data_IF_974655744207
#
_entry.id   IF_974655744207
#
_cell.length_a   1.000
_cell.length_b   1.000
_cell.length_c   1.000
_cell.angle_alpha   90.00
_cell.angle_beta   90.00
_cell.angle_gamma   90.00
#
_symmetry.space_group_name_H-M   'P 1'
#
loop_
_entity.id
_entity.type
_entity.pdbx_description
1 polymer ?
#
# COMPACT_ATOMS: atom_id res chain seq x y z
N UNK A 1 -27.03 14.13 2.71
CA UNK A 1 -25.92 13.48 2.82
C UNK A 1 -25.97 12.99 0.73
N UNK A 2 -24.60 13.11 0.25
CA UNK A 2 -24.77 13.13 -1.26
C UNK A 2 -24.65 11.73 -1.37
N UNK A 3 -25.69 11.02 -2.30
CA UNK A 3 -26.03 10.13 -3.09
C UNK A 3 -24.25 9.19 -3.07
N UNK A 4 -23.35 9.75 -3.71
CA UNK A 4 -21.80 9.55 -3.57
C UNK A 4 -21.10 9.05 -2.77
N UNK A 5 -21.49 10.32 -1.93
CA UNK A 5 -20.95 9.96 -0.20
C UNK A 5 -21.67 8.47 0.61
N UNK A 6 -22.77 8.33 0.41
CA UNK A 6 -23.14 7.08 0.54
C UNK A 6 -22.81 5.91 0.06
N UNK A 7 -22.37 6.23 -1.46
CA UNK A 7 -22.09 4.66 -2.12
C UNK A 7 -20.81 4.23 -1.50
N UNK A 8 -19.82 4.97 -1.71
CA UNK A 8 -18.26 5.16 -1.28
C UNK A 8 -18.05 4.87 0.10
N UNK A 9 -18.74 5.13 1.25
CA UNK A 9 -18.75 4.46 2.42
C UNK A 9 -19.31 2.98 2.71
N UNK A 10 -20.57 2.75 1.74
CA UNK A 10 -20.63 1.57 1.64
C UNK A 10 -19.96 0.61 1.45
N UNK A 11 -19.48 0.49 -0.24
CA UNK A 11 -18.27 0.26 -0.68
C UNK A 11 -17.32 -0.20 0.34
N UNK A 12 -16.67 1.01 1.01
CA UNK A 12 -15.32 0.64 1.71
C UNK A 12 -15.75 -0.42 3.08
N UNK A 13 -17.56 0.01 3.59
CA UNK A 13 -17.45 -1.17 4.55
C UNK A 13 -17.81 -2.75 4.42
N UNK A 14 -18.30 -2.90 3.24
CA UNK A 14 -18.59 -4.09 2.50
C UNK A 14 -17.31 -4.54 2.14
N UNK A 15 -15.97 -3.35 1.74
CA UNK A 15 -15.02 -4.33 1.29
C UNK A 15 -14.04 -5.19 2.36
N UNK A 16 -14.64 -4.57 3.53
CA UNK A 16 -14.04 -4.64 4.97
C UNK A 16 -14.37 -5.65 5.17
N UNK A 17 -15.66 -5.62 5.44
CA UNK A 17 -16.10 -7.00 5.86
C UNK A 17 -16.00 -7.96 5.44
N UNK A 18 -15.95 -7.93 4.13
CA UNK A 18 -15.45 -9.44 3.08
C UNK A 18 -13.84 -9.45 3.21
N UNK A 19 -13.19 -8.65 4.04
CA UNK A 19 -11.69 -8.77 3.82
C UNK A 19 -11.79 -9.89 5.40
N UNK A 20 -12.35 -9.06 5.99
CA UNK A 20 -12.80 -9.52 7.75
C UNK A 20 -13.04 -10.91 7.21
N UNK A 21 -14.18 -11.39 6.97
CA UNK A 21 -14.43 -12.90 6.53
C UNK A 21 -13.42 -13.44 5.83
N UNK A 22 -13.34 -13.23 4.90
CA UNK A 22 -12.49 -14.50 4.65
C UNK A 22 -10.58 -14.03 5.31
N UNK A 23 -10.41 -13.46 5.80
CA UNK A 23 -9.32 -13.56 6.56
C UNK A 23 -9.36 -14.69 7.96
N UNK A 24 -10.84 -14.68 8.64
CA UNK A 24 -11.61 -15.36 9.57
C UNK A 24 -11.75 -16.68 9.08
N UNK A 25 -12.33 -17.07 7.81
CA UNK A 25 -12.35 -18.36 7.23
C UNK A 25 -11.09 -18.86 7.22
N UNK A 26 -10.29 -18.49 6.67
CA UNK A 26 -8.28 -18.72 6.20
C UNK A 26 -8.43 -19.13 7.39
N UNK A 27 -8.59 -18.10 8.71
CA UNK A 27 -7.23 -18.88 9.89
C UNK A 27 -8.61 -20.59 10.84
N UNK A 28 -9.67 -20.34 10.04
CA UNK A 28 -10.50 -21.05 10.64
C UNK A 28 -10.36 -22.52 10.24
N UNK A 29 -10.17 -22.61 8.84
CA UNK A 29 -9.52 -23.62 7.35
C UNK A 29 -8.32 -24.71 8.02
N UNK A 30 -7.15 -23.40 8.69
CA UNK A 30 -6.01 -24.07 8.97
C UNK A 30 -6.23 -25.31 10.19
N UNK A 31 -5.62 -26.09 9.49
CA UNK A 31 -6.02 -27.41 10.41
C UNK A 31 -4.43 -27.21 10.94
N UNK A 32 -4.05 -27.63 12.87
CA UNK A 32 -2.40 -27.96 12.82
C UNK A 32 -1.90 -29.42 12.94
N UNK A 33 -2.56 -30.63 12.24
CA UNK A 33 -3.06 -31.69 11.51
C UNK A 33 -2.15 -31.81 10.51
N UNK A 34 -1.01 -32.68 10.19
CA UNK A 34 -0.67 -32.59 8.61
C UNK A 34 -1.55 -33.73 8.22
N UNK A 35 -2.11 -33.54 6.98
CA UNK A 35 -2.60 -34.71 6.42
C UNK A 35 -1.74 -35.68 5.91
N UNK A 36 -2.71 -37.07 5.95
CA UNK A 36 -1.67 -38.33 5.98
C UNK A 36 -0.91 -38.65 4.69
N UNK A 37 -0.93 -38.07 3.63
CA UNK A 37 -0.64 -38.18 2.29
C UNK A 37 0.90 -37.44 2.08
N UNK A 38 0.90 -36.56 3.63
CA UNK A 38 2.13 -35.26 3.29
C UNK A 38 2.87 -36.16 4.60
N UNK A 39 2.74 -36.80 5.27
CA UNK A 39 3.89 -37.07 6.35
C UNK A 39 5.17 -37.51 6.19
N UNK A 40 5.00 -38.14 4.53
CA UNK A 40 6.35 -39.12 4.47
C UNK A 40 7.27 -37.47 3.54
N UNK A 41 6.75 -36.55 3.05
CA UNK A 41 7.04 -35.29 2.50
C UNK A 41 7.11 -34.17 3.55
N UNK A 42 6.87 -33.98 4.76
CA UNK A 42 7.08 -32.75 5.00
C UNK A 42 7.35 -33.06 7.32
N UNK A 43 8.14 -32.81 7.32
CA UNK A 43 8.60 -32.36 8.70
C UNK A 43 7.30 -31.93 9.56
N UNK A 44 6.85 -32.55 10.71
CA UNK A 44 5.37 -31.96 11.30
C UNK A 44 6.00 -31.24 12.29
N UNK A 45 6.88 -30.24 12.70
CA UNK A 45 7.48 -29.40 13.65
C UNK A 45 7.55 -28.18 12.55
N UNK A 46 7.88 -28.40 11.50
CA UNK A 46 8.10 -27.01 10.08
C UNK A 46 6.71 -26.80 9.87
N UNK A 47 5.56 -27.88 9.53
CA UNK A 47 4.07 -27.88 9.53
C UNK A 47 3.29 -27.20 10.48
N UNK A 48 3.58 -27.63 11.76
CA UNK A 48 3.20 -26.41 12.99
C UNK A 48 3.81 -25.25 13.27
N UNK A 49 5.29 -24.90 12.84
CA UNK A 49 5.86 -23.53 12.57
C UNK A 49 5.21 -22.74 11.57
N UNK A 50 4.69 -23.33 10.39
CA UNK A 50 4.14 -22.45 9.27
C UNK A 50 2.90 -22.62 9.55
N UNK A 51 2.26 -23.17 9.95
CA UNK A 51 0.70 -22.97 10.66
C UNK A 51 1.15 -21.76 11.88
N UNK A 52 1.57 -21.88 12.45
CA UNK A 52 1.45 -20.30 13.69
C UNK A 52 2.30 -19.33 13.14
N UNK A 53 2.85 -19.51 11.92
CA UNK A 53 3.05 -17.99 11.26
C UNK A 53 2.11 -17.78 10.57
N UNK A 54 1.64 -18.46 9.87
CA UNK A 54 0.72 -18.01 8.79
C UNK A 54 -0.75 -17.41 10.47
N UNK A 55 -0.84 -17.93 11.14
CA UNK A 55 -1.77 -17.49 12.19
C UNK A 55 -1.87 -16.69 12.77
N UNK A 56 0.13 -16.09 13.21
CA UNK A 56 0.34 -14.96 13.48
C UNK A 56 0.43 -13.76 12.22
N UNK A 57 0.74 -13.65 10.75
CA UNK A 57 0.36 -12.97 10.06
C UNK A 57 -0.86 -12.31 9.84
N UNK A 58 -1.88 -13.18 9.95
CA UNK A 58 -3.24 -13.31 9.76
C UNK A 58 -4.06 -12.19 10.93
N UNK A 59 -3.37 -12.88 11.87
CA UNK A 59 -3.81 -12.09 12.98
C UNK A 59 -3.51 -9.85 13.42
N UNK A 60 -2.11 -10.20 12.38
CA UNK A 60 -1.79 -8.87 12.49
C UNK A 60 -2.36 -7.93 11.51
N UNK A 61 -2.91 -8.86 10.18
CA UNK A 61 -3.67 -8.12 9.06
C UNK A 61 -4.49 -7.78 9.68
N UNK A 62 -5.62 -8.75 10.10
CA UNK A 62 -6.39 -8.23 10.92
C UNK A 62 -6.32 -6.59 11.92
N UNK A 63 -4.99 -6.29 12.41
CA UNK A 63 -4.98 -5.55 13.27
C UNK A 63 -4.23 -3.93 11.89
N UNK A 64 -3.57 -3.94 11.22
CA UNK A 64 -3.04 -3.35 10.48
C UNK A 64 -4.15 -2.75 9.37
N UNK A 65 -5.12 -3.83 8.73
CA UNK A 65 -6.25 -3.60 7.69
C UNK A 65 -7.54 -2.72 8.62
N UNK A 66 -7.79 -2.92 9.98
CA UNK A 66 -8.60 -2.49 10.73
C UNK A 66 -8.22 -0.69 11.07
N UNK A 67 -6.95 -0.77 10.98
CA UNK A 67 -6.23 0.45 11.39
C UNK A 67 -6.51 1.12 9.45
N UNK A 68 -6.68 0.79 8.57
CA UNK A 68 -6.42 1.18 7.15
C UNK A 68 -7.86 1.55 6.89
N UNK A 69 -8.63 0.99 7.31
CA UNK A 69 -10.14 1.40 7.10
C UNK A 69 -10.50 2.65 7.95
N UNK A 70 -10.12 2.63 9.53
CA UNK A 70 -10.41 3.59 10.11
C UNK A 70 -9.74 4.68 9.48
N UNK A 71 -8.51 4.51 9.66
CA UNK A 71 -7.84 5.63 8.65
C UNK A 71 -8.96 6.66 7.56
N UNK A 72 -8.56 5.86 6.54
CA UNK A 72 -9.72 5.87 4.94
C UNK A 72 -11.01 6.36 5.68
N UNK A 73 -11.74 6.13 6.58
CA UNK A 73 -12.75 6.53 6.56
C UNK A 73 -13.12 7.86 7.78
N UNK A 74 -11.81 8.06 8.56
CA UNK A 74 -11.69 9.44 8.72
C UNK A 74 -11.54 10.41 7.81
N UNK A 75 -10.53 9.88 7.48
CA UNK A 75 -10.26 11.09 5.74
C UNK A 75 -11.29 11.31 5.34
N UNK A 76 -12.08 10.91 5.17
CA UNK A 76 -12.90 10.97 3.96
C UNK A 76 -14.27 11.89 4.83
N UNK A 77 -14.35 11.30 6.32
CA UNK A 77 -15.69 11.87 7.03
C UNK A 77 -15.69 12.96 7.75
N UNK A 78 -14.09 13.45 7.97
CA UNK A 78 -13.71 14.39 8.49
C UNK A 78 -13.41 15.67 7.45
N UNK A 79 -12.82 15.18 5.95
CA UNK A 79 -12.39 15.74 5.28
C UNK A 79 -10.98 16.30 4.81
N UNK A 80 -10.47 15.09 5.45
CA UNK A 80 -8.91 15.80 5.64
C UNK A 80 -8.34 16.02 4.17
N UNK A 81 -8.54 15.48 3.25
CA UNK A 81 -8.03 15.56 1.89
C UNK A 81 -8.26 16.86 1.23
N UNK A 82 -9.06 17.91 2.11
CA UNK A 82 -9.68 19.13 2.12
C UNK A 82 -8.56 20.08 2.32
N UNK A 83 -8.65 20.01 4.14
CA UNK A 83 -7.77 20.04 4.52
C UNK A 83 -6.05 20.30 4.14
N UNK A 84 -5.53 18.94 3.61
CA UNK A 84 -4.47 18.44 2.60
C UNK A 84 -4.70 19.74 1.62
N UNK A 85 -5.59 19.85 1.09
CA UNK A 85 -5.33 20.48 -0.51
C UNK A 85 -5.22 22.21 0.37
N UNK A 86 -6.14 22.48 1.24
CA UNK A 86 -6.09 24.05 1.82
C UNK A 86 -4.77 24.22 2.14
N UNK A 87 -4.03 23.51 2.87
CA UNK A 87 -2.74 23.65 3.22
C UNK A 87 -1.37 24.12 1.96
N UNK A 88 -2.00 22.83 1.61
CA UNK A 88 -0.81 23.07 0.21
C UNK A 88 -0.96 24.02 -0.69
N UNK A 89 -2.04 24.84 -0.93
CA UNK A 89 -2.58 26.26 -1.47
C UNK A 89 -1.89 27.14 -0.65
N UNK A 90 -2.24 27.12 0.63
CA UNK A 90 -1.32 28.21 1.59
C UNK A 90 0.32 28.77 0.96
N UNK A 91 0.74 27.58 0.49
CA UNK A 91 2.15 28.06 -0.14
C UNK A 91 2.08 29.25 -0.86
N UNK A 92 0.90 29.26 -1.88
CA UNK A 92 0.90 30.29 -2.98
C UNK A 92 1.19 29.90 -4.04
N UNK A 93 1.60 28.83 -4.36
CA UNK A 93 2.02 28.65 -6.05
C UNK A 93 0.61 28.57 -7.00
N UNK A 94 0.63 29.09 -8.13
CA UNK A 94 -0.07 29.62 -8.77
C UNK A 94 -0.54 28.50 -9.94
N UNK A 95 0.68 27.17 -9.99
CA UNK A 95 0.16 26.51 -10.69
C UNK A 95 -0.48 24.81 -10.03
N UNK A 96 -2.01 24.73 -10.42
CA UNK A 96 -2.51 23.41 -10.42
C UNK A 96 -1.52 22.52 -10.53
N UNK A 97 -0.56 22.18 -11.31
CA UNK A 97 0.21 20.66 -11.43
C UNK A 97 1.17 20.81 -10.19
N UNK A 98 1.39 21.85 -9.76
CA UNK A 98 2.70 21.83 -8.62
C UNK A 98 2.01 21.58 -7.68
N UNK A 99 0.76 22.26 -7.13
CA UNK A 99 -0.32 21.75 -6.08
C UNK A 99 -0.28 20.43 -5.92
N UNK A 100 -0.96 19.92 -6.93
CA UNK A 100 -1.45 18.65 -7.33
C UNK A 100 -0.07 17.73 -7.01
N UNK A 101 0.65 18.00 -7.45
CA UNK A 101 2.21 17.46 -6.76
C UNK A 101 2.59 17.33 -5.74
N UNK A 102 2.63 18.03 -5.22
CA UNK A 102 2.57 18.66 -3.40
C UNK A 102 1.63 17.50 -2.87
N UNK A 103 0.85 17.61 -3.04
CA UNK A 103 -0.55 16.87 -2.79
C UNK A 103 -0.19 16.03 -2.57
N UNK A 104 0.19 15.00 -3.40
CA UNK A 104 0.21 13.47 -3.73
C UNK A 104 1.87 13.23 -3.03
N UNK A 105 2.73 13.82 -2.75
CA UNK A 105 4.13 13.73 -2.38
C UNK A 105 3.79 13.93 -0.39
N UNK A 106 2.86 14.92 -0.33
CA UNK A 106 2.73 15.15 1.21
C UNK A 106 1.68 14.17 1.85
N UNK A 107 0.69 13.64 0.51
CA UNK A 107 -0.29 12.26 0.85
C UNK A 107 0.71 11.11 1.38
N UNK A 108 1.67 10.91 0.54
CA UNK A 108 2.77 9.99 0.52
C UNK A 108 3.26 9.35 1.97
N UNK A 109 3.49 10.55 1.70
CA UNK A 109 4.61 11.01 3.58
C UNK A 109 4.11 10.55 4.27
N UNK A 110 2.57 11.23 4.66
CA UNK A 110 1.79 10.91 5.65
C UNK A 110 1.40 9.39 5.87
N UNK A 111 1.09 8.88 4.77
CA UNK A 111 0.68 7.40 4.68
C UNK A 111 1.78 6.16 5.08
N UNK A 112 3.05 6.81 4.65
CA UNK A 112 4.34 6.05 4.82
C UNK A 112 4.81 6.10 6.52
N UNK A 113 4.57 7.38 6.96
CA UNK A 113 4.82 8.12 8.07
C UNK A 113 3.79 6.57 9.14
N UNK A 114 2.46 6.69 8.99
CA UNK A 114 1.57 5.73 9.81
C UNK A 114 1.27 4.27 9.76
N UNK A 115 2.00 3.91 8.25
CA UNK A 115 2.33 2.24 7.29
C UNK A 115 3.65 1.73 8.18
N UNK A 116 4.72 2.61 8.71
CA UNK A 116 6.00 2.46 9.19
C UNK A 116 5.98 1.13 9.84
N UNK A 117 5.37 1.74 11.53
CA UNK A 117 5.60 1.28 12.66
C UNK A 117 4.95 -0.01 12.47
N UNK A 118 3.68 -0.44 11.62
CA UNK A 118 3.44 -1.73 11.33
C UNK A 118 4.85 -2.82 10.44
N UNK A 119 4.92 -2.06 9.42
CA UNK A 119 6.43 -2.31 8.79
C UNK A 119 7.30 -3.02 9.65
N UNK A 120 7.97 -2.16 10.69
CA UNK A 120 8.72 -2.19 11.86
C UNK A 120 8.55 -3.34 12.60
N UNK A 121 7.45 -3.41 12.88
CA UNK A 121 6.77 -4.78 14.02
C UNK A 121 6.44 -5.92 13.24
N UNK A 122 5.94 -5.49 11.64
CA UNK A 122 5.84 -7.22 10.80
C UNK A 122 7.70 -7.61 10.80
N UNK A 123 8.96 -6.46 9.99
CA UNK A 123 9.92 -7.57 10.21
C UNK A 123 10.87 -7.65 11.45
N UNK A 124 10.60 -6.78 12.51
CA UNK A 124 11.67 -6.83 13.81
C UNK A 124 10.98 -7.50 14.87
N UNK A 125 9.71 -8.13 14.80
CA UNK A 125 8.83 -8.42 15.62
C UNK A 125 8.26 -10.05 15.30
N UNK A 126 7.53 -10.17 14.48
CA UNK A 126 7.08 -11.21 13.41
C UNK A 126 8.07 -11.93 12.72
N UNK A 127 8.44 -11.27 11.75
CA UNK A 127 9.37 -12.13 11.04
C UNK A 127 10.96 -12.71 11.89
N UNK A 128 11.49 -11.81 12.79
CA UNK A 128 12.59 -12.22 14.02
C UNK A 128 11.92 -13.52 14.76
N UNK A 129 10.68 -13.61 15.41
CA UNK A 129 9.92 -14.67 16.65
C UNK A 129 10.13 -16.04 15.18
N UNK A 130 10.45 -15.79 14.09
CA UNK A 130 10.29 -16.82 13.09
C UNK A 130 11.37 -17.34 12.45
N UNK A 131 12.44 -16.43 12.86
CA UNK A 131 13.60 -16.48 12.19
C UNK A 131 13.94 -16.73 10.73
N UNK A 132 12.97 -15.65 10.22
CA UNK A 132 13.00 -15.08 8.90
C UNK A 132 13.38 -13.84 8.60
N UNK A 133 13.35 -12.98 9.52
CA UNK A 133 14.29 -11.80 9.69
C UNK A 133 15.68 -11.56 8.90
N UNK A 134 16.11 -11.05 7.67
CA UNK A 134 17.60 -11.34 7.94
C UNK A 134 17.51 -9.33 7.59
N UNK A 135 17.02 -8.58 7.73
CA UNK A 135 17.02 -7.26 7.66
C UNK A 135 17.63 -7.07 9.10
N UNK A 136 18.74 -5.82 8.85
CA UNK A 136 19.04 -5.19 9.69
C UNK A 136 17.87 -3.68 9.79
N UNK A 137 18.14 -2.89 10.99
CA UNK A 137 17.87 -1.61 11.35
C UNK A 137 18.13 -0.68 9.58
N UNK A 138 19.87 -0.98 9.66
CA UNK A 138 20.33 -0.03 8.93
C UNK A 138 19.63 -0.16 8.10
N UNK A 139 19.76 -1.34 7.24
CA UNK A 139 19.03 -1.86 6.25
C UNK A 139 17.67 -1.42 5.74
N UNK A 140 16.71 -1.93 6.77
CA UNK A 140 15.72 -1.09 6.58
C UNK A 140 15.29 0.36 6.17
N UNK A 141 15.86 1.11 6.96
CA UNK A 141 15.91 2.87 6.99
C UNK A 141 16.76 3.15 5.24
N UNK A 142 17.65 2.14 5.32
CA UNK A 142 18.16 2.54 3.77
C UNK A 142 17.87 2.43 2.36
N UNK A 143 16.91 1.32 2.84
CA UNK A 143 15.95 0.93 1.58
C UNK A 143 14.45 1.67 1.51
N UNK A 144 14.39 2.27 2.77
CA UNK A 144 13.26 3.27 2.49
C UNK A 144 13.72 3.87 1.64
N UNK A 145 14.45 4.91 2.26
CA UNK A 145 15.47 6.34 1.62
C UNK A 145 15.06 6.28 -0.36
N UNK A 146 15.46 5.29 -0.43
CA UNK A 146 16.28 4.49 -1.91
C UNK A 146 14.71 4.17 -2.41
N UNK A 147 13.65 3.52 -1.64
CA UNK A 147 12.43 3.23 -2.43
C UNK A 147 11.52 4.36 -2.72
N UNK A 148 12.01 5.89 -1.54
CA UNK A 148 11.27 7.40 -1.36
C UNK A 148 11.74 8.24 -3.00
N UNK A 149 13.39 8.03 -2.87
CA UNK A 149 13.87 8.13 -3.90
C UNK A 149 13.79 8.34 -5.13
N UNK A 150 13.53 6.52 -5.26
CA UNK A 150 12.77 6.04 -6.73
C UNK A 150 11.82 6.57 -6.62
N UNK A 151 10.62 6.47 -6.06
CA UNK A 151 9.27 6.85 -6.05
C UNK A 151 8.82 8.07 -6.77
N UNK A 152 10.02 9.00 -6.16
CA UNK A 152 9.90 10.53 -6.40
C UNK A 152 10.59 10.69 -7.88
N UNK A 153 11.57 10.05 -7.81
CA UNK A 153 11.93 10.04 -9.27
C UNK A 153 11.41 9.99 -10.65
N UNK A 154 10.85 8.95 -10.50
CA UNK A 154 10.16 7.54 -11.15
C UNK A 154 8.09 8.59 -11.16
N UNK A 155 7.64 8.30 -10.27
CA UNK A 155 6.20 9.39 -9.55
C UNK A 155 6.09 10.45 -10.29
N UNK A 156 7.15 11.35 -10.05
CA UNK A 156 6.76 12.91 -10.18
C UNK A 156 7.06 13.29 -11.20
N UNK A 157 8.31 12.54 -12.26
CA UNK A 157 7.73 12.68 -13.75
C UNK A 157 5.94 12.18 -14.56
N UNK A 158 6.23 10.96 -14.14
CA UNK A 158 4.57 9.97 -15.03
C UNK A 158 3.61 11.05 -14.25
N UNK A 159 3.53 11.78 -12.94
CA UNK A 159 2.15 11.72 -12.58
C UNK A 159 1.84 13.66 -13.06
N UNK A 160 3.14 14.00 -12.93
CA UNK A 160 3.34 15.57 -13.84
C UNK A 160 2.53 15.50 -15.12
N UNK A 161 3.26 14.59 -15.93
CA UNK A 161 2.48 14.30 -17.82
C UNK A 161 1.16 14.37 -17.59
N UNK A 162 0.74 13.20 -15.97
CA UNK A 162 -0.67 12.67 -16.39
C UNK A 162 -1.43 14.14 -16.22
N UNK A 163 -0.68 14.98 -14.74
CA UNK A 163 -1.86 16.24 -14.79
C UNK A 163 -1.61 17.25 -16.07
N UNK A 164 -0.78 16.85 -16.88
CA UNK A 164 -0.51 18.15 -17.90
C UNK A 164 -1.49 17.84 -18.97
N UNK A 165 -1.79 16.19 -19.37
CA UNK A 165 -2.89 15.80 -20.26
C UNK A 165 -4.16 16.47 -19.46
N UNK A 166 -4.31 16.34 -18.63
CA UNK A 166 -5.99 16.56 -17.78
C UNK A 166 -5.89 18.46 -17.87
N UNK A 167 -4.37 19.25 -17.75
CA UNK A 167 -4.77 20.29 -17.96
C UNK A 167 -5.35 21.04 -19.60
N UNK A 168 -4.04 20.15 -20.36
CA UNK A 168 -4.31 20.38 -22.22
C UNK A 168 -4.93 19.81 -23.04
N UNK A 169 -5.47 18.68 -22.46
CA UNK A 169 -6.50 17.56 -23.75
C UNK A 169 -7.58 17.78 -22.78
N UNK A 170 -8.35 18.33 -21.65
CA UNK A 170 -9.66 18.36 -21.68
C UNK A 170 -10.92 16.51 -21.68
N UNK A 171 -11.65 16.55 -22.39
CA UNK A 171 -12.55 15.37 -22.61
C UNK A 171 -11.76 14.18 -22.97
N UNK A 172 -10.47 14.46 -23.45
CA UNK A 172 -10.00 13.44 -24.14
C UNK A 172 -8.59 13.03 -23.41
N UNK A 173 -8.07 13.88 -22.39
CA UNK A 173 -7.34 13.78 -21.75
C UNK A 173 -7.02 12.16 -21.21
N UNK A 174 -8.20 11.36 -20.35
CA UNK A 174 -7.88 10.80 -19.70
C UNK A 174 -7.47 9.56 -21.08
N UNK A 175 -7.98 9.69 -21.91
CA UNK A 175 -7.35 8.35 -23.10
C UNK A 175 -5.43 8.60 -23.50
N UNK A 176 -4.96 10.13 -23.30
CA UNK A 176 -3.84 9.87 -23.23
C UNK A 176 -3.23 9.87 -22.26
N UNK A 177 -3.88 10.26 -20.59
CA UNK A 177 -3.39 9.39 -19.51
C UNK A 177 -3.29 7.98 -19.45
N UNK A 178 -4.18 7.05 -20.00
CA UNK A 178 -4.38 5.39 -20.20
C UNK A 178 -3.33 5.41 -20.81
N UNK A 179 -2.87 5.92 -22.19
CA UNK A 179 -2.30 5.58 -23.31
C UNK A 179 -0.73 5.35 -22.82
N UNK A 180 -0.04 6.87 -22.10
CA UNK A 180 1.17 7.03 -20.98
C UNK A 180 1.02 5.75 -20.12
N UNK A 181 0.14 5.60 -19.07
CA UNK A 181 0.66 4.81 -18.00
C UNK A 181 0.27 3.30 -18.43
N UNK A 182 0.30 2.95 -19.56
CA UNK A 182 0.19 1.70 -19.87
C UNK A 182 1.42 1.56 -20.70
N UNK A 183 1.63 2.57 -21.56
CA UNK A 183 2.90 2.16 -22.22
C UNK A 183 4.25 2.38 -20.89
N UNK A 184 4.04 3.05 -19.98
CA UNK A 184 4.61 3.05 -18.88
C UNK A 184 5.20 1.99 -18.00
N UNK A 185 4.12 1.24 -18.19
CA UNK A 185 3.73 -0.13 -17.14
C UNK A 185 4.58 -1.14 -17.93
N UNK A 186 4.70 -0.95 -19.45
CA UNK A 186 5.00 -2.48 -20.09
C UNK A 186 6.66 -1.78 -19.65
N UNK A 187 6.69 -0.66 -19.96
CA UNK A 187 8.80 -0.14 -20.30
C UNK A 187 9.30 -0.56 -18.96
N UNK A 188 8.27 -0.23 -17.65
CA UNK A 188 8.85 0.20 -16.11
C UNK A 188 9.47 -2.03 -15.69
N UNK A 189 8.57 -2.63 -16.46
CA UNK A 189 8.96 -4.11 -16.19
C UNK A 189 10.38 -4.52 -16.25
N UNK A 190 10.71 -4.38 -17.93
CA UNK A 190 11.79 -4.52 -17.54
C UNK A 190 12.80 -3.98 -16.84
N UNK A 191 12.80 -2.38 -16.86
CA UNK A 191 13.21 -1.37 -16.03
C UNK A 191 13.82 -2.17 -14.81
N UNK A 192 12.64 -2.50 -14.11
CA UNK A 192 12.64 -2.56 -12.87
C UNK A 192 13.47 -3.80 -12.50
N UNK A 193 13.37 -4.87 -13.39
CA UNK A 193 14.29 -6.02 -13.63
C UNK A 193 15.64 -5.79 -13.34
N UNK A 194 16.21 -5.18 -14.48
CA UNK A 194 17.50 -4.80 -15.13
C UNK A 194 18.17 -3.72 -14.12
N UNK A 195 17.89 -2.71 -13.92
CA UNK A 195 18.19 -1.57 -12.76
C UNK A 195 17.38 -1.04 -11.67
N UNK A 196 16.66 -1.51 -11.27
CA UNK A 196 16.15 -1.24 -9.75
C UNK A 196 16.59 -2.13 -9.09
N UNK A 197 15.89 -3.53 -9.14
CA UNK A 197 16.20 -4.52 -8.52
C UNK A 197 17.80 -4.94 -7.78
N UNK A 198 18.75 -4.39 -8.58
CA UNK A 198 20.65 -4.61 -8.11
C UNK A 198 20.63 -3.19 -7.37
N UNK A 199 19.53 -2.28 -7.01
CA UNK A 199 19.86 -1.10 -6.39
C UNK A 199 20.08 -2.03 -4.76
#
# INVERSE_FOLDING_TARGET
>A
MNFYFIFIISAIIIEFILARTTGYLNIKSLSPELPEEFKNSYDESKYNKSQRYTRTNEKFDVVTGTFDFLFILCIIVFGLFNVLDLFIRSFGFQSDMVNGLLFLGFFMIIQDIFSTPFSLYRHFVIEERFGFNKMSIKTFVTDKIKGIFLMTLIGTPLMGIILYFFESFGDIAWLYAWAIVSGFILILQPLFTTFIAPL
#
